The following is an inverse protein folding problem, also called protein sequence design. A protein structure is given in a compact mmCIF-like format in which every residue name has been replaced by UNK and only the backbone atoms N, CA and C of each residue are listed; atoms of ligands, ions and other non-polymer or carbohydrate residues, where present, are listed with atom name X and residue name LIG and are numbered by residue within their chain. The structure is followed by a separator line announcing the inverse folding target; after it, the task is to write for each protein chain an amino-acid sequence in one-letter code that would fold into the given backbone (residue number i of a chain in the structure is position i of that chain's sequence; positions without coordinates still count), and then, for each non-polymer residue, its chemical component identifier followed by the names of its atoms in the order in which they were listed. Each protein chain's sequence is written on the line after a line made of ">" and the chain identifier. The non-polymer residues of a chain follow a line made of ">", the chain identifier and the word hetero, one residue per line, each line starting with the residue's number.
data_IF_203729152716
#
_entry.id   IF_203729152716
#
_cell.length_a   1.000
_cell.length_b   1.000
_cell.length_c   1.000
_cell.angle_alpha   90.00
_cell.angle_beta   90.00
_cell.angle_gamma   90.00
#
_symmetry.space_group_name_H-M   'P 1'
#
loop_
_entity.id
_entity.type
_entity.pdbx_description
1 polymer ?
#
# COMPACT_ATOMS: atom_id res chain seq x y z
N UNK A 1 40.10 -48.90 -67.77
CA UNK A 1 40.40 -47.28 -67.50
C UNK A 1 38.61 -46.92 -67.16
N UNK A 2 38.91 -46.34 -65.44
CA UNK A 2 39.56 -45.52 -64.81
C UNK A 2 39.11 -46.18 -63.41
N UNK A 3 40.19 -46.36 -62.14
CA UNK A 3 39.87 -46.70 -61.09
C UNK A 3 40.18 -45.27 -60.28
N UNK A 4 39.11 -45.11 -59.80
CA UNK A 4 39.12 -43.32 -59.20
C UNK A 4 39.17 -43.83 -57.55
N UNK A 5 40.58 -43.24 -57.14
CA UNK A 5 40.98 -43.29 -56.40
C UNK A 5 39.95 -41.91 -55.04
N UNK A 6 40.33 -43.30 -54.00
CA UNK A 6 39.35 -42.23 -52.51
C UNK A 6 40.56 -42.35 -52.29
N UNK A 7 42.00 -40.90 -51.82
CA UNK A 7 42.20 -40.24 -51.17
C UNK A 7 41.85 -39.30 -50.21
N UNK A 8 42.20 -38.77 -49.03
CA UNK A 8 42.61 -37.42 -48.44
C UNK A 8 41.73 -36.66 -48.48
N UNK A 9 41.02 -36.09 -47.63
CA UNK A 9 40.79 -35.00 -47.00
C UNK A 9 40.34 -34.91 -45.73
N UNK A 10 41.10 -35.78 -44.59
CA UNK A 10 40.53 -35.96 -42.85
C UNK A 10 41.47 -34.83 -42.53
N UNK A 11 42.14 -34.16 -42.59
CA UNK A 11 42.54 -32.75 -41.84
C UNK A 11 41.83 -31.89 -42.09
N UNK A 12 41.05 -31.56 -42.88
CA UNK A 12 39.77 -30.27 -42.97
C UNK A 12 39.13 -30.42 -42.03
N UNK A 13 38.38 -31.79 -41.60
CA UNK A 13 37.53 -31.98 -39.95
C UNK A 13 37.94 -31.85 -38.97
N UNK A 14 39.35 -31.72 -39.01
CA UNK A 14 39.89 -31.85 -37.62
C UNK A 14 39.95 -30.31 -36.65
N UNK A 15 40.49 -29.45 -37.74
CA UNK A 15 40.46 -27.83 -37.84
C UNK A 15 39.07 -26.95 -37.72
N UNK A 16 38.09 -27.68 -38.42
CA UNK A 16 36.76 -27.10 -37.52
C UNK A 16 36.56 -27.68 -35.87
N UNK A 17 36.94 -28.53 -35.74
CA UNK A 17 36.58 -28.64 -34.26
C UNK A 17 37.68 -28.34 -32.86
N UNK A 18 38.74 -27.85 -33.31
CA UNK A 18 39.92 -27.11 -32.44
C UNK A 18 39.77 -26.14 -31.93
N UNK A 19 38.81 -24.87 -33.00
CA UNK A 19 38.34 -23.39 -33.06
C UNK A 19 36.45 -23.58 -32.04
N UNK A 20 36.28 -24.47 -32.14
CA UNK A 20 34.45 -24.63 -31.97
C UNK A 20 34.68 -24.77 -30.02
N UNK A 21 35.18 -25.23 -29.54
CA UNK A 21 35.89 -25.35 -28.02
C UNK A 21 35.67 -24.40 -27.74
N UNK A 22 36.51 -23.16 -28.31
CA UNK A 22 36.08 -21.53 -27.19
C UNK A 22 35.35 -21.16 -27.63
N UNK A 23 34.94 -20.82 -28.56
CA UNK A 23 33.56 -20.57 -29.27
C UNK A 23 32.92 -21.11 -28.40
N UNK A 24 32.17 -22.03 -27.84
CA UNK A 24 31.36 -22.93 -27.48
C UNK A 24 31.13 -22.42 -25.53
N UNK A 25 32.41 -22.36 -25.44
CA UNK A 25 32.61 -21.99 -24.13
C UNK A 25 32.20 -20.63 -23.97
N UNK A 26 32.94 -19.91 -24.63
CA UNK A 26 32.25 -17.94 -24.92
C UNK A 26 31.06 -17.87 -24.66
N UNK A 27 30.36 -18.55 -25.54
CA UNK A 27 28.62 -18.10 -26.06
C UNK A 27 27.70 -19.04 -24.59
N UNK A 28 28.49 -19.90 -24.05
CA UNK A 28 28.00 -20.70 -22.52
C UNK A 28 28.03 -19.98 -21.19
N UNK A 29 29.19 -18.90 -21.57
CA UNK A 29 29.77 -18.11 -20.07
C UNK A 29 28.80 -16.61 -20.60
N UNK A 30 28.84 -16.45 -21.97
CA UNK A 30 28.11 -15.21 -21.75
C UNK A 30 26.66 -15.23 -22.07
N UNK A 31 26.03 -16.34 -21.66
CA UNK A 31 24.25 -16.77 -21.97
C UNK A 31 24.45 -16.75 -20.66
N UNK A 32 25.65 -17.88 -19.77
CA UNK A 32 24.84 -18.04 -18.25
C UNK A 32 25.41 -16.82 -17.15
N UNK A 33 26.02 -15.55 -17.77
CA UNK A 33 26.26 -14.35 -17.03
C UNK A 33 25.43 -13.47 -17.22
N UNK A 34 24.79 -13.02 -18.81
CA UNK A 34 24.04 -12.62 -19.06
C UNK A 34 22.40 -13.17 -18.36
N UNK A 35 22.27 -14.54 -18.40
CA UNK A 35 21.41 -14.89 -17.57
C UNK A 35 21.57 -14.37 -15.88
N UNK A 36 22.38 -15.09 -14.71
CA UNK A 36 22.79 -14.54 -13.60
C UNK A 36 22.70 -12.84 -13.95
N UNK A 37 23.30 -11.90 -14.32
CA UNK A 37 23.12 -10.78 -14.16
C UNK A 37 21.17 -9.95 -14.32
N UNK A 38 20.52 -10.76 -15.42
CA UNK A 38 19.03 -10.42 -15.47
C UNK A 38 18.26 -11.14 -14.38
N UNK A 39 18.43 -12.05 -13.46
CA UNK A 39 18.06 -12.53 -12.28
C UNK A 39 18.16 -11.71 -11.26
N UNK A 40 19.55 -11.15 -10.95
CA UNK A 40 20.33 -9.94 -10.27
C UNK A 40 19.22 -8.56 -10.51
N UNK A 41 18.94 -8.51 -12.09
CA UNK A 41 18.50 -6.96 -12.34
C UNK A 41 17.03 -6.96 -12.03
N UNK A 42 16.08 -8.21 -12.30
CA UNK A 42 14.77 -8.63 -11.66
C UNK A 42 14.49 -8.58 -10.19
N UNK A 43 15.48 -8.97 -9.03
CA UNK A 43 15.49 -9.41 -8.11
C UNK A 43 15.69 -7.76 -7.79
N UNK A 44 16.68 -6.82 -7.93
CA UNK A 44 17.03 -5.42 -7.79
C UNK A 44 15.91 -4.64 -7.77
N UNK A 45 14.93 -4.66 -8.91
CA UNK A 45 13.70 -4.22 -9.41
C UNK A 45 12.83 -4.65 -8.60
N UNK A 46 12.03 -5.69 -8.09
CA UNK A 46 11.14 -5.81 -7.41
C UNK A 46 11.79 -5.68 -6.08
N UNK A 47 12.69 -5.52 -5.36
CA UNK A 47 13.08 -4.84 -3.94
C UNK A 47 12.69 -3.47 -4.14
N UNK A 48 13.17 -2.78 -5.33
CA UNK A 48 12.93 -1.40 -5.34
C UNK A 48 11.66 -1.14 -5.09
N UNK A 49 10.82 -2.05 -6.08
CA UNK A 49 9.14 -1.85 -5.61
C UNK A 49 8.58 -2.26 -4.66
N UNK A 50 9.11 -2.66 -3.79
CA UNK A 50 8.99 -2.87 -2.35
C UNK A 50 9.15 -1.56 -1.42
N UNK A 51 10.13 -0.85 -1.92
CA UNK A 51 10.21 0.32 -1.19
C UNK A 51 9.40 1.97 -1.19
N UNK A 52 8.84 1.66 -2.61
CA UNK A 52 7.85 2.85 -3.01
C UNK A 52 6.64 3.05 -2.48
N UNK A 53 6.88 4.39 -1.78
CA UNK A 53 5.60 4.41 -0.41
C UNK A 53 4.41 5.48 -1.57
N UNK A 54 3.30 4.43 -2.69
CA UNK A 54 2.49 5.42 -3.65
C UNK A 54 1.40 5.98 -2.61
N UNK A 55 1.27 6.31 -1.35
CA UNK A 55 0.43 6.90 -0.28
C UNK A 55 0.94 7.54 0.47
N UNK A 56 2.47 8.50 0.69
CA UNK A 56 3.33 8.76 1.08
C UNK A 56 2.48 10.45 1.71
N UNK A 57 2.95 10.47 3.20
CA UNK A 57 2.00 11.90 3.60
C UNK A 57 3.06 13.20 3.38
N UNK A 58 2.52 14.14 2.57
CA UNK A 58 3.31 15.11 2.42
C UNK A 58 3.54 15.83 3.68
N UNK A 59 5.01 16.50 4.17
CA UNK A 59 5.58 16.90 5.16
C UNK A 59 4.41 18.39 5.23
N UNK A 60 3.66 18.37 6.34
CA UNK A 60 2.96 19.44 7.03
C UNK A 60 4.13 19.48 8.18
N UNK A 61 4.38 20.94 7.93
CA UNK A 61 5.15 21.77 9.07
C UNK A 61 4.44 20.62 10.36
N UNK A 62 5.30 20.40 11.35
CA UNK A 62 5.27 20.08 12.41
C UNK A 62 3.97 20.72 13.04
N UNK A 63 3.20 20.58 14.38
CA UNK A 63 1.67 21.16 14.77
C UNK A 63 2.62 22.15 15.64
N UNK A 64 2.61 23.41 15.98
CA UNK A 64 3.25 23.82 17.36
C UNK A 64 3.04 23.78 18.39
N UNK A 65 2.19 22.34 18.51
CA UNK A 65 1.34 21.44 19.90
C UNK A 65 2.71 21.11 20.24
N UNK A 66 3.18 20.96 21.85
CA UNK A 66 3.85 19.92 22.52
C UNK A 66 3.55 19.03 22.56
N UNK A 67 3.82 18.05 22.01
CA UNK A 67 4.55 16.64 22.53
C UNK A 67 3.45 15.45 22.13
N UNK A 68 3.91 14.27 21.50
CA UNK A 68 2.83 13.50 21.36
C UNK A 68 2.18 12.34 21.87
N UNK A 69 2.77 12.54 23.73
CA UNK A 69 2.40 12.45 24.42
C UNK A 69 0.84 12.54 24.57
N UNK A 70 0.31 13.89 24.36
CA UNK A 70 -0.81 14.29 24.31
C UNK A 70 -2.33 13.92 23.11
N UNK A 71 -0.93 13.34 22.20
CA UNK A 71 -2.24 12.35 21.29
C UNK A 71 -2.93 10.99 21.96
N UNK A 72 -1.13 10.53 22.73
CA UNK A 72 -2.27 9.45 23.22
C UNK A 72 -2.52 8.83 24.53
N UNK A 73 -2.15 9.94 25.24
CA UNK A 73 -3.63 10.12 26.34
C UNK A 73 -4.83 11.24 26.08
N UNK A 74 -5.19 11.46 24.82
CA UNK A 74 -6.47 12.52 25.02
C UNK A 74 -7.36 11.73 23.95
N UNK A 75 -6.94 10.91 22.65
CA UNK A 75 -7.53 10.19 21.64
C UNK A 75 -8.37 9.33 22.18
N UNK A 76 -8.52 8.80 23.53
CA UNK A 76 -9.74 8.12 24.23
C UNK A 76 -11.20 8.80 24.25
N UNK A 77 -12.11 8.32 23.74
CA UNK A 77 -13.59 9.23 23.64
C UNK A 77 -14.46 8.06 22.45
N UNK A 78 -15.69 9.22 22.52
CA UNK A 78 -16.61 8.54 21.55
C UNK A 78 -16.74 9.85 20.38
N UNK A 79 -16.46 9.40 19.07
CA UNK A 79 -16.38 10.21 18.34
C UNK A 79 -17.83 10.36 17.14
N UNK A 80 -18.21 11.63 16.71
CA UNK A 80 -19.30 11.21 15.91
C UNK A 80 -18.73 10.65 14.26
N UNK A 81 -19.64 9.69 13.48
CA UNK A 81 -19.65 9.43 12.26
C UNK A 81 -18.99 9.93 11.44
N UNK A 82 -20.00 11.38 11.56
CA UNK A 82 -19.52 12.20 10.13
C UNK A 82 -18.69 13.48 10.55
N UNK A 83 -18.25 14.05 9.83
CA UNK A 83 -17.16 14.99 9.83
C UNK A 83 -17.84 16.00 10.45
N UNK A 84 -17.34 17.06 11.10
CA UNK A 84 -17.79 18.59 11.47
C UNK A 84 -16.78 19.56 10.46
N UNK A 85 -16.20 18.76 9.69
CA UNK A 85 -14.90 19.68 8.70
C UNK A 85 -14.31 18.95 8.00
N UNK A 86 -14.07 18.98 6.60
CA UNK A 86 -13.41 18.67 5.54
C UNK A 86 -14.38 17.72 4.73
N UNK A 87 -13.75 17.03 3.77
CA UNK A 87 -14.71 16.28 3.07
C UNK A 87 -13.30 15.47 1.86
N UNK A 88 -14.03 14.44 1.69
CA UNK A 88 -13.43 13.07 0.89
C UNK A 88 -14.46 12.42 0.33
N UNK A 89 -14.19 12.31 -0.90
CA UNK A 89 -14.35 11.28 -2.06
C UNK A 89 -14.20 10.10 -1.92
N UNK A 90 -13.05 9.35 -0.71
CA UNK A 90 -13.26 7.94 -0.78
C UNK A 90 -13.30 7.50 0.92
N UNK A 91 -13.41 8.83 1.32
CA UNK A 91 -13.17 9.19 2.94
C UNK A 91 -14.10 9.94 3.38
N UNK A 92 -15.29 9.47 3.62
CA UNK A 92 -16.74 10.19 4.03
C UNK A 92 -16.81 10.23 5.12
N UNK A 93 -16.36 9.41 6.41
CA UNK A 93 -16.91 8.72 7.19
C UNK A 93 -15.73 8.81 8.04
N UNK A 94 -15.69 8.23 9.34
CA UNK A 94 -14.58 7.72 10.25
C UNK A 94 -14.46 6.54 10.69
N UNK A 95 -15.56 6.01 10.10
CA UNK A 95 -15.92 3.88 9.77
C UNK A 95 -15.07 3.98 8.22
N UNK A 96 -14.97 4.78 7.55
CA UNK A 96 -14.29 4.43 6.28
C UNK A 96 -12.82 4.34 6.98
N UNK A 97 -12.06 5.15 8.04
CA UNK A 97 -11.03 5.05 8.51
C UNK A 97 -10.45 3.82 8.88
N UNK A 98 -11.73 3.25 9.54
CA UNK A 98 -11.30 2.04 10.53
C UNK A 98 -12.34 0.40 10.15
N UNK A 99 -12.73 0.78 9.54
CA UNK A 99 -13.30 -0.59 8.70
C UNK A 99 -13.79 -0.26 7.37
N UNK A 100 -13.13 -0.29 6.16
CA UNK A 100 -12.74 -0.07 4.96
C UNK A 100 -14.01 -1.48 4.39
N UNK A 101 -15.27 -1.14 3.66
CA UNK A 101 -15.24 -2.09 3.19
C UNK A 101 -14.63 -2.75 2.05
N UNK A 102 -14.09 -3.71 1.55
CA UNK A 102 -12.81 -4.41 0.91
C UNK A 102 -12.99 -4.00 -0.54
N UNK A 103 -14.18 -3.68 -1.49
CA UNK A 103 -14.79 -3.69 -2.51
C UNK A 103 -14.50 -2.77 -3.16
N UNK A 104 -13.80 -1.85 -4.06
CA UNK A 104 -13.82 -0.22 -4.73
C UNK A 104 -14.82 -0.02 -5.28
N UNK A 105 -15.80 -0.83 -6.05
CA UNK A 105 -16.57 -0.50 -6.89
C UNK A 105 -18.25 -0.79 -5.71
N UNK A 106 -18.03 -1.50 -4.54
CA UNK A 106 -19.35 -1.65 -3.38
C UNK A 106 -19.99 -0.55 -2.66
N UNK A 107 -20.75 -0.04 -3.73
CA UNK A 107 -21.38 1.55 -3.39
C UNK A 107 -22.45 1.29 -2.17
N UNK A 108 -22.71 -0.12 -1.48
CA UNK A 108 -23.67 -0.27 -0.58
C UNK A 108 -22.67 -0.01 0.81
N UNK A 109 -23.58 0.85 1.38
CA UNK A 109 -22.70 1.77 2.59
C UNK A 109 -22.84 0.35 3.89
N UNK A 110 -21.79 0.46 4.33
CA UNK A 110 -21.79 -0.77 5.43
C UNK A 110 -22.67 0.01 6.93
N UNK A 111 -22.30 1.21 6.79
CA UNK A 111 -22.39 2.12 8.06
C UNK A 111 -23.19 3.04 7.71
N UNK A 112 -24.87 3.19 8.04
CA UNK A 112 -25.53 4.49 7.15
C UNK A 112 -26.48 4.80 8.59
N UNK A 113 -25.88 6.34 8.46
CA UNK A 113 -27.04 7.62 9.42
C UNK A 113 -25.83 7.86 10.44
N UNK A 114 -26.33 9.31 10.74
CA UNK A 114 -25.67 9.93 11.76
C UNK A 114 -26.05 9.29 13.58
N UNK A 115 -26.54 8.43 13.15
CA UNK A 115 -26.68 7.65 14.82
C UNK A 115 -25.48 6.33 15.41
N UNK A 116 -24.53 6.60 14.32
CA UNK A 116 -23.33 5.96 14.17
C UNK A 116 -22.34 6.26 15.17
N UNK A 117 -22.12 5.78 16.17
CA UNK A 117 -20.55 6.30 17.26
C UNK A 117 -19.53 5.39 16.83
N UNK A 118 -18.42 6.11 17.21
CA UNK A 118 -17.05 5.24 16.91
C UNK A 118 -16.22 5.66 18.25
N UNK A 119 -16.23 4.70 18.89
CA UNK A 119 -15.25 4.75 20.38
C UNK A 119 -13.55 4.32 19.79
N UNK A 120 -12.78 5.05 20.54
CA UNK A 120 -11.81 5.16 20.32
C UNK A 120 -10.79 4.49 21.55
N UNK A 121 -10.28 3.69 21.81
CA UNK A 121 -9.80 3.48 23.41
C UNK A 121 -8.30 3.06 23.03
N UNK A 122 -7.49 3.69 23.58
CA UNK A 122 -5.58 3.37 23.67
C UNK A 122 -5.80 1.71 24.53
N UNK A 123 -5.24 0.75 23.99
CA UNK A 123 -5.17 -0.01 24.66
C UNK A 123 -3.50 -0.18 25.31
N UNK A 124 -2.45 0.34 24.53
CA UNK A 124 -1.36 0.59 24.79
C UNK A 124 -0.66 1.68 23.48
N UNK A 125 0.76 1.68 23.46
CA UNK A 125 1.55 3.24 22.86
C UNK A 125 1.48 2.25 21.55
N UNK A 126 1.11 1.18 21.34
CA UNK A 126 1.31 0.37 19.50
C UNK A 126 0.28 -0.33 19.37
N UNK A 127 -0.92 -0.03 20.38
CA UNK A 127 -2.14 -0.60 19.97
C UNK A 127 -3.79 0.21 20.11
N UNK A 128 -4.62 0.11 19.14
CA UNK A 128 -5.75 1.26 19.46
C UNK A 128 -7.09 0.54 19.48
N UNK A 129 -7.71 0.05 20.59
CA UNK A 129 -9.60 -0.71 20.41
C UNK A 129 -9.94 0.47 19.38
N UNK A 130 -10.83 -0.12 17.98
CA UNK A 130 -11.98 0.43 17.54
C UNK A 130 -13.22 -0.13 18.32
N UNK A 131 -13.87 0.67 18.34
CA UNK A 131 -15.56 0.11 18.50
C UNK A 131 -16.57 0.85 17.23
N UNK A 132 -17.23 0.57 16.78
CA UNK A 132 -18.34 0.86 16.36
C UNK A 132 -19.62 0.77 16.60
N UNK A 133 -20.75 0.94 17.07
CA UNK A 133 -21.76 0.92 17.27
C UNK A 133 -22.92 2.00 16.77
N UNK A 134 -24.15 1.16 16.78
CA UNK A 134 -25.66 1.82 16.21
C UNK A 134 -26.76 1.49 16.89
N UNK A 135 -27.28 2.10 18.03
CA UNK A 135 -28.47 1.92 19.02
C UNK A 135 -27.77 0.75 19.57
N UNK A 136 -26.59 1.00 20.18
CA UNK A 136 -26.10 -0.29 21.10
C UNK A 136 -25.57 -0.87 20.50
N UNK A 137 -26.24 -1.78 19.54
CA UNK A 137 -25.61 -2.82 18.88
C UNK A 137 -23.88 -2.68 18.81
N UNK A 138 -23.48 -3.33 18.69
CA UNK A 138 -21.91 -3.54 18.21
C UNK A 138 -21.99 -3.95 16.93
N UNK A 139 -21.04 -3.16 16.17
CA UNK A 139 -21.32 -3.97 14.56
C UNK A 139 -19.60 -3.78 14.36
N UNK A 140 -19.20 -3.12 15.28
CA UNK A 140 -17.24 -3.69 14.81
C UNK A 140 -16.18 -3.42 16.37
N UNK A 141 -15.68 -4.90 16.45
CA UNK A 141 -14.82 -4.20 17.28
C UNK A 141 -13.42 -4.94 17.26
N UNK A 142 -12.11 -4.31 16.86
CA UNK A 142 -10.74 -4.56 16.60
C UNK A 142 -9.93 -3.73 17.04
N UNK A 143 -8.80 -4.50 17.37
CA UNK A 143 -7.64 -4.13 18.04
C UNK A 143 -6.48 -3.22 16.58
N UNK A 144 -6.44 -2.05 16.56
CA UNK A 144 -5.69 -1.92 15.00
C UNK A 144 -4.13 -1.51 15.53
N UNK A 145 -3.49 -2.04 15.09
CA UNK A 145 -2.14 -1.46 15.33
C UNK A 145 -1.44 -0.35 15.40
N UNK A 146 -0.92 0.76 16.11
CA UNK A 146 -0.63 2.10 15.66
C UNK A 146 1.11 2.45 16.01
N UNK A 147 1.41 3.55 15.58
CA UNK A 147 2.69 4.03 15.84
C UNK A 147 2.52 5.85 16.25
N UNK A 148 2.65 5.69 17.30
CA UNK A 148 3.09 6.99 17.32
C UNK A 148 4.59 7.92 16.91
N UNK A 149 4.39 8.77 15.76
CA UNK A 149 5.64 9.32 15.57
C UNK A 149 6.22 11.07 15.87
N UNK A 150 7.42 11.63 15.74
CA UNK A 150 7.65 12.61 16.43
C UNK A 150 6.75 13.70 16.07
N UNK A 151 6.37 13.25 14.66
CA UNK A 151 5.33 14.65 14.12
C UNK A 151 4.25 14.89 14.94
N UNK A 152 4.05 14.27 16.12
CA UNK A 152 2.56 13.92 17.15
C UNK A 152 1.81 13.47 16.02
N UNK A 153 1.12 12.74 15.47
CA UNK A 153 0.54 11.87 14.70
C UNK A 153 0.35 10.53 15.41
N UNK A 154 -0.94 9.91 15.42
CA UNK A 154 -0.48 8.64 16.12
C UNK A 154 -0.95 7.54 14.66
N UNK A 155 -0.10 6.65 13.89
CA UNK A 155 -0.32 6.30 12.47
C UNK A 155 -0.93 4.87 12.65
N UNK A 156 -2.12 4.92 12.22
CA UNK A 156 -2.63 3.45 11.51
C UNK A 156 -1.69 2.34 10.98
N UNK A 157 -1.14 1.53 11.60
CA UNK A 157 -0.39 0.69 10.82
C UNK A 157 -1.40 -0.51 10.39
N UNK A 158 -1.05 -1.05 9.49
CA UNK A 158 -1.70 -1.58 8.14
C UNK A 158 -1.84 -1.01 6.68
N UNK A 159 -1.39 -1.15 5.96
CA UNK A 159 -1.73 -0.99 4.61
C UNK A 159 -2.47 -1.51 4.08
N UNK A 160 -3.71 -1.08 3.73
CA UNK A 160 -5.00 -1.60 3.60
C UNK A 160 -4.71 -1.43 1.87
N UNK A 161 -4.24 -2.22 1.37
CA UNK A 161 -4.47 -2.71 0.03
C UNK A 161 -5.64 -3.13 -0.54
N UNK A 162 -6.44 -2.78 -1.20
CA UNK A 162 -7.36 -3.42 -1.83
C UNK A 162 -6.90 -3.69 -3.24
N UNK A 163 -7.49 -4.45 -3.60
CA UNK A 163 -7.27 -5.30 -5.08
C UNK A 163 -9.11 -5.56 -5.70
N UNK A 164 -9.39 -5.09 -6.71
CA UNK A 164 -10.77 -4.93 -7.39
C UNK A 164 -10.49 -5.87 -8.92
N UNK A 165 -11.22 -6.85 -8.75
CA UNK A 165 -10.90 -7.49 -10.38
C UNK A 165 -9.97 -8.08 -10.53
N UNK A 166 -9.02 -8.21 -11.98
CA UNK A 166 -7.69 -8.39 -11.55
C UNK A 166 -7.16 -7.36 -12.54
N UNK A 167 -5.67 -7.42 -11.14
CA UNK A 167 -5.11 -5.86 -11.48
C UNK A 167 -4.62 -6.30 -13.24
N UNK A 168 -4.79 -4.51 -13.45
CA UNK A 168 -3.99 -4.31 -14.87
C UNK A 168 -5.00 -5.20 -16.02
N UNK A 169 -5.69 -6.24 -15.94
CA UNK A 169 -6.41 -6.75 -17.02
C UNK A 169 -8.14 -6.17 -17.08
N UNK A 170 -8.61 -6.07 -16.23
CA UNK A 170 -10.40 -5.95 -15.33
C UNK A 170 -10.48 -5.50 -14.24
N UNK A 171 -9.54 -4.67 -13.69
CA UNK A 171 -9.37 -4.26 -12.07
C UNK A 171 -8.08 -3.06 -12.11
N UNK A 172 -8.18 -2.84 -10.66
CA UNK A 172 -7.67 -2.06 -10.07
C UNK A 172 -6.82 -2.01 -8.17
N UNK A 173 -5.98 -1.46 -8.42
CA UNK A 173 -5.76 -1.46 -7.02
C UNK A 173 -5.78 -0.27 -6.08
N UNK A 174 -6.24 0.07 -4.54
CA UNK A 174 -6.00 0.86 -3.84
C UNK A 174 -4.86 0.61 -2.24
N UNK A 175 -4.67 1.55 -1.92
CA UNK A 175 -3.90 1.88 -0.55
C UNK A 175 -3.95 3.11 0.19
N UNK A 176 -4.83 2.68 1.21
CA UNK A 176 -5.36 4.16 2.12
C UNK A 176 -3.80 3.70 3.36
N UNK A 177 -3.60 5.14 3.62
CA UNK A 177 -3.10 5.22 4.54
C UNK A 177 -3.63 6.75 5.53
N UNK A 178 -3.96 6.10 7.19
CA UNK A 178 -4.32 7.39 7.91
C UNK A 178 -3.52 7.52 9.10
N UNK A 179 -3.46 8.78 9.50
CA UNK A 179 -2.96 8.86 11.35
C UNK A 179 -3.77 10.11 11.52
N UNK A 180 -3.59 9.98 12.45
CA UNK A 180 -4.64 10.48 13.71
C UNK A 180 -3.72 12.01 14.79
N UNK A 181 -4.68 12.74 15.22
CA UNK A 181 -3.79 13.28 15.88
C UNK A 181 -5.31 14.23 17.03
N UNK A 182 -5.27 14.61 17.82
CA UNK A 182 -6.18 15.53 18.96
C UNK A 182 -5.86 17.04 18.30
N UNK A 183 -6.51 18.10 18.02
CA UNK A 183 -6.50 19.24 18.15
C UNK A 183 -6.78 20.09 19.16
N UNK A 184 -6.55 21.49 19.25
CA UNK A 184 -6.64 22.06 20.82
C UNK A 184 -8.48 22.55 21.56
N UNK A 185 -9.49 21.61 20.34
CA UNK A 185 -10.56 21.84 20.69
C UNK A 185 -10.94 20.02 21.41
N UNK A 186 -9.84 19.37 21.29
CA UNK A 186 -9.95 17.87 21.96
C UNK A 186 -10.93 17.08 20.44
N UNK A 187 -10.95 17.58 19.72
CA UNK A 187 -11.17 17.09 18.24
C UNK A 187 -10.85 15.81 17.52
N UNK A 188 -11.01 14.96 17.12
CA UNK A 188 -10.32 13.80 16.13
C UNK A 188 -9.79 14.98 14.71
N UNK A 189 -8.40 14.55 14.41
CA UNK A 189 -8.12 15.14 13.29
C UNK A 189 -7.66 14.05 12.36
N UNK A 190 -8.32 13.46 11.52
CA UNK A 190 -7.76 12.53 10.61
C UNK A 190 -7.13 13.10 9.56
N UNK A 191 -6.04 12.70 9.23
CA UNK A 191 -5.66 12.74 7.38
C UNK A 191 -5.31 11.51 7.06
N UNK A 192 -6.00 11.42 5.73
CA UNK A 192 -6.22 10.08 4.87
C UNK A 192 -5.74 10.17 3.71
N UNK A 193 -4.66 9.53 3.21
CA UNK A 193 -4.28 9.61 1.87
C UNK A 193 -4.69 8.15 1.41
N UNK A 194 -5.59 8.01 0.25
CA UNK A 194 -5.97 7.23 -0.51
C UNK A 194 -5.14 7.49 -2.28
N UNK A 195 -4.41 6.52 -2.56
CA UNK A 195 -3.95 6.03 -3.58
C UNK A 195 -4.49 5.12 -4.29
N UNK A 196 -5.30 5.40 -5.95
CA UNK A 196 -5.77 4.28 -6.49
C UNK A 196 -5.07 4.30 -7.84
N UNK A 197 -5.11 2.98 -8.61
CA UNK A 197 -4.03 2.68 -9.53
C UNK A 197 -5.37 1.31 -10.21
N UNK A 198 -6.06 1.72 -11.60
CA UNK A 198 -7.21 1.16 -12.47
C UNK A 198 -5.75 0.70 -13.66
N UNK A 199 -6.69 -0.62 -14.20
CA UNK A 199 -5.72 -1.06 -15.36
C UNK A 199 -6.87 -1.81 -16.29
N UNK A 200 -6.64 -1.59 -17.60
CA UNK A 200 -7.11 -2.36 -18.56
C UNK A 200 -6.34 -2.72 -20.09
N UNK A 201 -6.67 -4.28 -20.16
CA UNK A 201 -6.10 -4.62 -20.56
C UNK A 201 -4.43 -4.47 -20.97
N UNK A 202 -3.88 -4.86 -19.55
CA UNK A 202 -2.61 -4.75 -19.08
C UNK A 202 -1.79 -3.31 -19.42
N UNK A 203 -2.87 -2.05 -19.81
CA UNK A 203 -2.23 -0.19 -19.65
C UNK A 203 -2.76 0.04 -18.36
N UNK A 204 -2.11 0.62 -17.43
CA UNK A 204 -2.08 1.27 -16.50
C UNK A 204 -2.71 2.69 -17.28
N UNK A 205 -4.07 2.79 -16.92
CA UNK A 205 -5.29 3.76 -17.23
C UNK A 205 -4.83 4.78 -16.37
N UNK A 206 -5.33 5.04 -15.36
CA UNK A 206 -4.73 6.63 -14.11
C UNK A 206 -4.75 5.96 -13.01
N UNK A 207 -3.70 6.87 -12.73
CA UNK A 207 -3.88 6.84 -11.02
C UNK A 207 -3.79 8.12 -10.32
N UNK A 208 -4.49 7.96 -9.10
CA UNK A 208 -4.39 9.17 -8.46
C UNK A 208 -3.75 9.18 -7.25
N UNK A 209 -3.19 9.75 -6.18
CA UNK A 209 -3.05 10.60 -4.77
C UNK A 209 -4.17 11.34 -4.29
N UNK A 210 -5.10 11.11 -3.11
CA UNK A 210 -5.68 11.80 -2.81
C UNK A 210 -5.43 12.10 -1.51
N UNK A 211 -5.44 13.54 -1.01
CA UNK A 211 -5.22 13.96 0.28
C UNK A 211 -6.43 14.35 0.94
N UNK A 212 -7.11 13.61 1.78
CA UNK A 212 -8.20 13.99 2.64
C UNK A 212 -7.58 14.55 4.08
N UNK A 213 -8.19 15.53 4.78
CA UNK A 213 -8.21 16.30 6.32
C UNK A 213 -9.39 16.27 6.21
N UNK A 214 -9.81 15.57 7.93
CA UNK A 214 -11.41 15.59 7.81
C UNK A 214 -11.24 15.55 9.74
N UNK A 215 -12.35 16.48 10.31
CA UNK A 215 -12.28 17.08 11.70
C UNK A 215 -13.25 15.65 12.36
N UNK A 216 -13.35 15.31 13.33
CA UNK A 216 -14.59 15.01 13.82
C UNK A 216 -14.66 15.00 15.29
N UNK A 217 -16.09 15.42 15.48
CA UNK A 217 -16.20 15.83 17.31
C UNK A 217 -16.25 14.52 18.03
N UNK A 218 -15.65 15.16 19.09
CA UNK A 218 -15.47 14.58 20.47
C UNK A 218 -17.41 14.58 21.22
N UNK A 219 -17.59 13.37 20.92
CA UNK A 219 -18.99 13.63 22.05
C UNK A 219 -18.75 13.63 23.43
N UNK A 220 -19.58 14.65 24.14
CA UNK A 220 -19.45 14.26 25.54
C UNK A 220 -19.38 13.24 26.39
N UNK A 221 -19.33 12.66 27.10
CA UNK A 221 -19.59 11.57 28.23
C UNK A 221 -21.15 11.80 28.76
#
# INVERSE_FOLDING_TARGET
>A
MHIFAIFTNVEIYFNFFSHSGEIVLWVALNYNFKRTVMKNLIFYLWLSLLTVSCAGFKNIQPAKTNNGKNVVDNIDGTYGNLPSSGNGFYVRALTDVFDRNTNMFNWKEKYVGEQIKVKLQMINNKRLNVFISQDEKILFNKNLRVKLKNDGYLYLKGKRLMIDGIPLVLGGWNIQKSRLRIDENNNLIVQSNYFFCNGFAVVMSDWKTLHYTLTFEKQKP
#
